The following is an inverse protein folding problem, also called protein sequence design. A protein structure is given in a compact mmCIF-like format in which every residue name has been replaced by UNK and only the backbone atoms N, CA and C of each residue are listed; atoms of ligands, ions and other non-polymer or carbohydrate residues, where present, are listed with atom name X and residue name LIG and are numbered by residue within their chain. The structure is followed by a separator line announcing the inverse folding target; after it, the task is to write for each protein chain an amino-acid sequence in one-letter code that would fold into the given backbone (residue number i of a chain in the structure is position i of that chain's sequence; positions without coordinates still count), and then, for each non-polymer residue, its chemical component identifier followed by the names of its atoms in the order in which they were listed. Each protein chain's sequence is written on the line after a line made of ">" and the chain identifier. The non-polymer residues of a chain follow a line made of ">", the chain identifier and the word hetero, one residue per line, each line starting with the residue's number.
data_IF_115106434128
#
_entry.id   IF_115106434128
#
_cell.length_a   1.000
_cell.length_b   1.000
_cell.length_c   1.000
_cell.angle_alpha   90.00
_cell.angle_beta   90.00
_cell.angle_gamma   90.00
#
_symmetry.space_group_name_H-M   'P 1'
#
loop_
_entity.id
_entity.type
_entity.pdbx_description
1 polymer ?
#
# COMPACT_ATOMS: atom_id res chain seq x y z
N UNK A 1 9.52 22.48 -2.14
CA UNK A 1 8.58 21.68 -1.42
C UNK A 1 9.29 20.72 -0.32
N UNK A 2 9.08 20.31 0.54
CA UNK A 2 9.71 19.46 1.50
C UNK A 2 8.47 18.36 0.88
N UNK A 3 8.83 16.99 1.04
CA UNK A 3 8.82 16.11 -0.43
C UNK A 3 8.06 15.18 1.20
N UNK A 4 7.44 15.39 2.15
CA UNK A 4 7.30 14.50 3.49
C UNK A 4 6.36 13.42 3.08
N UNK A 5 7.90 12.02 3.32
CA UNK A 5 7.31 10.44 3.08
C UNK A 5 5.50 9.99 3.42
N UNK A 6 5.64 11.01 4.42
CA UNK A 6 4.53 10.26 5.15
C UNK A 6 2.94 10.63 4.59
N UNK A 7 3.43 12.00 4.23
CA UNK A 7 1.83 12.29 3.12
C UNK A 7 2.04 12.05 1.99
N UNK A 8 3.00 11.76 1.69
CA UNK A 8 2.66 10.86 0.21
C UNK A 8 2.25 10.11 -0.01
N UNK A 9 2.67 8.91 1.66
CA UNK A 9 2.47 7.81 1.35
C UNK A 9 0.88 7.42 1.88
N UNK A 10 0.41 8.56 2.65
CA UNK A 10 -1.02 8.63 3.05
C UNK A 10 -1.95 8.95 1.81
N UNK A 11 -1.30 10.28 0.93
CA UNK A 11 -1.82 10.35 -0.35
C UNK A 11 -1.98 9.04 -1.42
N UNK A 12 -0.97 8.09 -1.41
CA UNK A 12 -1.22 6.84 -2.29
C UNK A 12 -2.23 6.25 -1.41
N UNK A 13 -2.14 5.91 -0.44
CA UNK A 13 -3.35 5.21 0.51
C UNK A 13 -4.24 5.41 0.37
N UNK A 14 -4.97 6.51 0.21
CA UNK A 14 -6.25 7.09 0.30
C UNK A 14 -6.60 7.11 -1.14
N UNK A 15 -5.93 6.86 -2.25
CA UNK A 15 -6.40 6.18 -3.15
C UNK A 15 -7.00 5.02 -3.28
N UNK A 16 -6.78 4.19 -2.71
CA UNK A 16 -7.75 2.68 -2.92
C UNK A 16 -9.01 2.77 -2.52
N UNK A 17 -9.65 2.01 -2.90
CA UNK A 17 -11.04 1.84 -2.63
C UNK A 17 -11.63 1.43 -0.94
N UNK A 18 -12.23 2.27 -0.87
CA UNK A 18 -12.46 2.28 0.67
C UNK A 18 -11.94 2.77 1.87
N UNK A 19 -10.49 3.47 1.53
CA UNK A 19 -9.79 4.41 1.87
C UNK A 19 -9.69 6.07 1.59
N UNK A 20 -10.38 6.49 2.40
CA UNK A 20 -10.39 7.94 2.70
C UNK A 20 -9.38 8.79 3.49
N UNK A 21 -8.77 9.71 2.94
CA UNK A 21 -7.56 10.41 3.98
C UNK A 21 -7.23 9.94 5.00
N UNK A 22 -8.42 10.29 6.04
CA UNK A 22 -8.45 10.19 7.21
C UNK A 22 -8.14 8.72 7.84
N UNK A 23 -8.26 7.82 6.94
CA UNK A 23 -8.55 6.60 7.29
C UNK A 23 -7.14 5.98 6.91
N UNK A 24 -6.19 6.64 5.81
CA UNK A 24 -5.58 6.39 4.86
C UNK A 24 -4.30 7.12 6.36
N UNK A 25 -4.23 8.29 6.88
CA UNK A 25 -3.37 8.32 7.81
C UNK A 25 -3.71 8.01 8.68
N UNK A 26 -4.90 7.44 9.38
CA UNK A 26 -4.54 6.15 10.89
C UNK A 26 -4.03 4.85 10.69
N UNK A 27 -3.95 4.60 8.82
CA UNK A 27 -3.02 3.17 9.01
C UNK A 27 -1.49 3.37 9.26
N UNK A 28 -1.26 4.55 8.12
CA UNK A 28 0.02 5.21 8.08
C UNK A 28 0.86 5.07 9.56
N UNK A 29 0.32 6.21 9.74
CA UNK A 29 0.38 5.98 11.81
C UNK A 29 0.53 5.10 12.41
N UNK A 30 -0.15 3.79 12.55
CA UNK A 30 -0.21 2.53 12.89
C UNK A 30 0.63 1.44 12.72
N UNK A 31 1.33 1.59 11.31
CA UNK A 31 2.04 1.17 10.41
C UNK A 31 3.38 1.52 11.07
N UNK A 32 3.84 2.62 11.19
CA UNK A 32 4.89 3.75 11.45
C UNK A 32 5.14 3.19 13.08
N UNK A 33 4.41 3.03 13.76
CA UNK A 33 4.89 2.44 15.14
C UNK A 33 5.49 1.44 15.07
N UNK A 34 5.17 0.20 14.22
CA UNK A 34 6.05 -1.26 14.22
C UNK A 34 6.61 -1.64 12.76
N UNK A 35 7.00 -0.75 11.97
CA UNK A 35 7.49 -0.85 10.69
C UNK A 35 7.91 -2.08 10.29
N UNK A 36 8.95 -2.65 10.90
CA UNK A 36 9.39 -4.38 10.95
C UNK A 36 8.38 -5.09 10.96
N UNK A 37 7.16 -5.38 11.49
CA UNK A 37 6.66 -6.69 11.56
C UNK A 37 5.23 -5.90 10.92
N UNK A 38 5.04 -4.93 10.50
CA UNK A 38 3.67 -4.48 9.14
C UNK A 38 3.90 -3.76 8.61
N UNK A 39 5.09 -2.90 8.06
CA UNK A 39 5.11 -2.13 7.06
C UNK A 39 5.70 -2.73 6.22
N UNK A 40 7.25 -3.30 6.23
CA UNK A 40 7.92 -3.89 5.79
C UNK A 40 7.42 -5.04 4.76
N UNK A 41 7.00 -5.96 5.76
CA UNK A 41 6.17 -7.20 5.18
C UNK A 41 5.24 -6.84 4.27
N UNK A 42 4.00 -5.93 4.16
CA UNK A 42 2.90 -5.51 3.61
C UNK A 42 3.78 -4.99 2.49
N UNK A 43 4.71 -4.06 1.95
CA UNK A 43 5.25 -3.29 1.17
C UNK A 43 6.47 -4.42 -0.11
N UNK A 44 6.55 -5.51 0.69
CA UNK A 44 7.13 -7.05 -0.40
C UNK A 44 6.12 -7.25 -0.61
N UNK A 45 4.86 -7.80 0.42
CA UNK A 45 3.80 -8.31 -0.10
C UNK A 45 3.12 -8.15 -1.73
N UNK A 46 2.78 -6.34 -1.38
CA UNK A 46 2.37 -5.92 -2.22
C UNK A 46 3.56 -5.52 -3.83
N UNK A 47 4.46 -5.34 -3.33
CA UNK A 47 5.52 -5.59 -4.74
C UNK A 47 5.85 -7.35 -5.54
N UNK A 48 5.37 -8.13 -4.64
CA UNK A 48 5.84 -9.50 -4.82
C UNK A 48 4.14 -9.69 -5.82
N UNK A 49 3.05 -9.65 -5.47
CA UNK A 49 1.86 -9.53 -5.90
C UNK A 49 1.65 -8.95 -7.32
N UNK A 50 2.11 -7.71 -7.50
CA UNK A 50 2.32 -6.95 -8.54
C UNK A 50 3.06 -7.70 -9.77
N UNK A 51 4.53 -8.19 -9.23
CA UNK A 51 5.09 -8.87 -10.02
C UNK A 51 4.85 -10.08 -10.73
N UNK A 52 4.21 -10.88 -10.19
CA UNK A 52 3.41 -12.03 -10.15
C UNK A 52 2.32 -12.52 -10.79
N UNK A 53 1.20 -11.41 -10.23
CA UNK A 53 -0.08 -11.54 -10.85
C UNK A 53 -0.24 -11.26 -12.36
N UNK A 54 -0.38 -12.15 -13.19
CA UNK A 54 -0.76 -12.30 -14.44
C UNK A 54 -2.21 -12.84 -14.66
N UNK A 55 -2.76 -11.88 -16.06
CA UNK A 55 -4.08 -12.95 -16.75
C UNK A 55 -3.67 -14.52 -17.09
N UNK A 56 -4.42 -15.16 -16.57
CA UNK A 56 -4.67 -15.96 -17.34
C UNK A 56 -4.30 -16.46 -18.83
N UNK A 57 -3.80 -17.17 -18.88
CA UNK A 57 -3.56 -17.39 -20.59
C UNK A 57 -4.47 -17.92 -20.92
N UNK A 58 -5.58 -18.70 -20.52
CA UNK A 58 -6.53 -19.18 -21.08
C UNK A 58 -7.80 -18.41 -21.14
N UNK A 59 -8.26 -17.95 -20.57
CA UNK A 59 -9.60 -16.99 -20.42
C UNK A 59 -9.07 -15.76 -20.23
N UNK A 60 -8.44 -15.02 -19.68
CA UNK A 60 -7.72 -13.67 -19.37
C UNK A 60 -8.16 -13.19 -18.09
N UNK A 61 -8.85 -14.24 -16.78
CA UNK A 61 -8.90 -13.87 -15.94
C UNK A 61 -7.35 -13.66 -15.17
N UNK A 62 -7.49 -12.22 -14.07
CA UNK A 62 -6.75 -12.41 -12.99
C UNK A 62 -7.18 -12.80 -11.80
#
# INVERSE_FOLDING_TARGET
>A
MRHDPVEHLIGLLAKLPGLGRRSARRAVLRMLGEPHSRMLPLADALRAAAEAVRPCARCGNL
#
